data_IF_789297612047
#
_entry.id   IF_789297612047
#
_cell.length_a   1.000
_cell.length_b   1.000
_cell.length_c   1.000
_cell.angle_alpha   90.00
_cell.angle_beta   90.00
_cell.angle_gamma   90.00
#
_symmetry.space_group_name_H-M   'P 1'
#
loop_
_entity.id
_entity.type
_entity.pdbx_description
1 polymer ?
#
# COMPACT_ATOMS: atom_id res chain seq x y z
N UNK A 1 20.27 41.24 -26.32
CA UNK A 1 18.52 40.98 -25.64
C UNK A 1 18.43 38.92 -26.06
N UNK A 2 19.26 38.27 -25.72
CA UNK A 2 19.27 37.09 -25.82
C UNK A 2 18.37 36.24 -25.89
N UNK A 3 17.54 36.25 -26.72
CA UNK A 3 16.29 35.02 -27.18
C UNK A 3 16.68 33.52 -26.92
N UNK A 4 16.30 33.48 -25.90
CA UNK A 4 16.69 31.47 -25.29
C UNK A 4 15.19 31.34 -25.61
N UNK A 5 15.02 30.04 -26.35
CA UNK A 5 13.32 29.75 -26.55
C UNK A 5 13.12 29.20 -25.18
N UNK A 6 12.39 29.43 -24.43
CA UNK A 6 11.63 28.76 -23.60
C UNK A 6 11.92 27.54 -23.81
N UNK A 7 12.33 26.29 -22.76
CA UNK A 7 12.15 24.64 -22.88
C UNK A 7 10.73 24.57 -23.00
N UNK A 8 10.75 23.42 -23.90
CA UNK A 8 8.99 22.63 -24.29
C UNK A 8 8.51 22.86 -22.96
N UNK A 9 7.37 23.40 -22.93
CA UNK A 9 6.56 22.84 -21.77
C UNK A 9 6.20 21.43 -21.47
N UNK A 10 6.47 21.64 -19.92
CA UNK A 10 7.17 19.87 -19.32
C UNK A 10 5.55 19.91 -19.15
N UNK A 11 5.06 18.46 -19.67
CA UNK A 11 4.12 17.83 -19.20
C UNK A 11 3.82 17.28 -18.10
N UNK A 12 2.84 17.30 -17.75
CA UNK A 12 2.63 17.04 -16.18
C UNK A 12 3.16 15.36 -15.98
N UNK A 13 3.49 15.30 -14.99
CA UNK A 13 4.11 14.48 -14.10
C UNK A 13 5.52 14.26 -14.87
N UNK A 14 5.90 14.63 -15.80
CA UNK A 14 7.36 14.19 -15.87
C UNK A 14 8.31 13.88 -15.03
N UNK A 15 8.13 14.74 -14.37
CA UNK A 15 9.75 15.44 -13.21
C UNK A 15 9.06 13.78 -12.62
N UNK A 16 8.24 13.69 -11.62
CA UNK A 16 7.51 12.58 -11.01
C UNK A 16 7.97 11.04 -11.59
N UNK A 17 7.61 10.97 -13.03
CA UNK A 17 8.03 10.61 -13.80
C UNK A 17 9.23 10.15 -14.02
N UNK A 18 10.12 10.92 -14.49
CA UNK A 18 11.53 10.67 -14.87
C UNK A 18 12.80 10.78 -13.27
N UNK A 19 11.83 10.77 -12.16
CA UNK A 19 12.32 10.72 -10.63
C UNK A 19 12.26 9.07 -10.64
N UNK A 20 11.52 8.68 -11.26
CA UNK A 20 10.92 6.96 -11.25
C UNK A 20 11.55 6.12 -12.06
N UNK A 21 11.85 6.53 -13.25
CA UNK A 21 11.95 5.81 -14.53
C UNK A 21 13.76 6.02 -15.26
N UNK A 22 14.09 7.32 -14.58
CA UNK A 22 14.80 8.19 -15.47
C UNK A 22 14.92 8.87 -16.20
N UNK A 23 15.56 9.91 -16.80
CA UNK A 23 15.54 10.75 -17.88
C UNK A 23 15.05 10.92 -19.10
N UNK A 24 14.85 9.29 -19.26
CA UNK A 24 14.65 9.31 -21.04
C UNK A 24 13.24 8.17 -21.33
N UNK A 25 12.41 7.92 -20.06
CA UNK A 25 11.24 7.35 -20.23
C UNK A 25 10.25 8.45 -20.16
N UNK A 26 10.13 9.58 -20.28
CA UNK A 26 9.45 10.83 -20.42
C UNK A 26 8.08 10.49 -21.82
N UNK A 27 8.71 10.05 -22.88
CA UNK A 27 8.08 10.12 -24.21
C UNK A 27 6.69 8.86 -23.92
N UNK A 28 7.31 8.24 -23.45
CA UNK A 28 6.41 6.83 -23.71
C UNK A 28 4.94 7.05 -21.84
N UNK A 29 5.26 7.66 -21.40
CA UNK A 29 4.73 8.08 -20.29
C UNK A 29 3.74 9.79 -20.24
N UNK A 30 4.19 10.83 -21.22
CA UNK A 30 3.58 12.11 -21.51
C UNK A 30 2.09 12.00 -21.27
N UNK A 31 1.86 12.70 -20.72
CA UNK A 31 0.38 13.03 -20.36
C UNK A 31 0.21 14.15 -21.35
N UNK A 32 -0.75 14.14 -22.79
CA UNK A 32 -0.90 15.09 -23.41
C UNK A 32 -1.60 16.17 -22.87
N UNK A 33 -1.36 17.83 -23.50
CA UNK A 33 -1.57 18.92 -22.86
C UNK A 33 -3.18 19.13 -22.44
N UNK A 34 -4.24 18.94 -23.72
CA UNK A 34 -5.71 18.61 -23.81
C UNK A 34 -6.05 17.57 -22.87
N UNK A 35 -5.24 16.53 -22.04
CA UNK A 35 -5.78 15.70 -21.29
C UNK A 35 -5.05 16.10 -19.72
N UNK A 36 -4.11 17.46 -19.69
CA UNK A 36 -3.96 17.79 -18.44
C UNK A 36 -4.54 18.58 -17.38
N UNK A 37 -6.07 18.81 -17.66
CA UNK A 37 -7.00 19.42 -16.63
C UNK A 37 -7.75 18.03 -15.77
N UNK A 38 -8.11 17.18 -17.32
CA UNK A 38 -8.51 15.72 -16.71
C UNK A 38 -7.92 14.78 -15.73
N UNK A 39 -6.24 14.83 -15.71
CA UNK A 39 -5.66 14.15 -15.14
C UNK A 39 -5.06 14.37 -14.06
N UNK A 40 -5.56 16.00 -13.11
CA UNK A 40 -5.49 16.54 -11.92
C UNK A 40 -5.99 16.02 -11.09
N UNK A 41 -4.87 15.22 -10.43
CA UNK A 41 -5.69 14.29 -8.96
C UNK A 41 -4.69 14.35 -8.07
N UNK A 42 -4.75 14.60 -6.55
CA UNK A 42 -4.22 14.63 -5.79
C UNK A 42 -3.49 12.92 -5.80
N UNK A 43 -4.20 11.93 -6.17
CA UNK A 43 -4.19 10.27 -6.13
C UNK A 43 -3.14 10.23 -6.83
N UNK A 44 -3.08 10.28 -8.09
CA UNK A 44 -1.91 10.06 -9.26
C UNK A 44 0.25 10.77 -8.94
N UNK A 45 -0.60 12.29 -8.12
CA UNK A 45 0.59 12.48 -7.10
C UNK A 45 1.31 12.24 -6.58
N UNK A 46 0.32 11.30 -5.33
CA UNK A 46 0.75 10.37 -4.30
C UNK A 46 1.45 9.14 -4.71
N UNK A 47 0.92 8.68 -5.97
CA UNK A 47 1.05 7.62 -6.03
C UNK A 47 2.51 7.33 -7.45
N UNK A 48 2.80 8.27 -7.77
CA UNK A 48 3.87 8.40 -8.48
C UNK A 48 5.23 9.05 -7.90
N UNK A 49 4.95 9.59 -6.20
CA UNK A 49 5.70 9.65 -5.60
C UNK A 49 6.27 9.44 -4.33
N UNK A 50 5.70 7.82 -4.22
CA UNK A 50 5.22 6.88 -3.57
C UNK A 50 6.87 6.41 -2.91
N UNK A 51 7.60 5.93 -2.10
CA UNK A 51 8.86 5.45 -2.07
C UNK A 51 8.85 5.15 -0.39
N UNK A 52 9.64 3.89 -0.04
CA UNK A 52 9.88 3.53 1.42
C UNK A 52 10.18 4.16 2.59
N UNK A 53 9.40 4.88 3.09
CA UNK A 53 9.97 5.09 4.39
C UNK A 53 10.67 4.54 5.71
N UNK A 54 12.10 4.55 6.63
CA UNK A 54 12.53 3.85 6.82
C UNK A 54 13.00 3.95 8.49
N UNK A 55 12.30 5.78 8.46
CA UNK A 55 12.63 6.02 9.69
C UNK A 55 11.66 6.63 10.58
N UNK A 56 11.26 6.25 11.07
CA UNK A 56 9.92 7.14 12.24
C UNK A 56 9.96 8.04 13.34
N UNK A 57 9.33 8.86 13.42
CA UNK A 57 9.42 9.64 14.80
C UNK A 57 8.60 8.35 15.78
N UNK A 58 8.73 9.18 17.09
CA UNK A 58 7.95 8.46 18.19
C UNK A 58 6.13 9.19 18.18
N UNK A 59 6.16 9.60 17.07
CA UNK A 59 4.94 10.49 17.12
C UNK A 59 3.74 9.41 16.63
N UNK A 60 2.60 9.16 17.67
CA UNK A 60 2.04 8.07 18.00
C UNK A 60 0.70 8.12 16.63
N UNK A 61 0.69 7.05 16.07
CA UNK A 61 -0.67 7.22 15.49
C UNK A 61 -2.15 6.69 16.45
N UNK A 62 -2.87 7.84 16.24
CA UNK A 62 -4.24 7.79 17.22
C UNK A 62 -4.86 6.46 16.34
N UNK A 63 -5.92 5.77 17.05
CA UNK A 63 -6.71 5.19 17.30
C UNK A 63 -7.61 5.26 16.60
N UNK A 64 -8.45 6.49 16.11
CA UNK A 64 -9.29 7.09 15.07
C UNK A 64 -8.60 6.97 13.84
N UNK A 65 -7.36 7.53 13.68
CA UNK A 65 -6.84 7.55 12.39
C UNK A 65 -6.67 5.65 11.84
N UNK A 66 -5.92 5.25 12.86
CA UNK A 66 -5.71 3.82 12.47
C UNK A 66 -7.13 2.90 11.96
N UNK A 67 -7.99 3.40 13.09
CA UNK A 67 -9.62 2.97 12.22
C UNK A 67 -9.86 2.99 11.13
N UNK A 68 -9.54 4.43 10.41
CA UNK A 68 -9.93 4.99 9.14
C UNK A 68 -8.80 4.34 8.03
N UNK A 69 -7.86 4.12 8.11
CA UNK A 69 -6.97 3.39 7.72
C UNK A 69 -7.29 1.83 7.41
N UNK A 70 -7.58 0.82 8.03
CA UNK A 70 -8.13 0.18 7.89
C UNK A 70 -8.92 -0.21 7.52
N UNK A 71 -10.12 1.02 7.66
CA UNK A 71 -11.33 0.99 6.62
C UNK A 71 -10.85 1.21 5.12
N UNK A 72 -9.98 1.91 4.88
CA UNK A 72 -9.70 2.50 3.59
C UNK A 72 -8.83 0.86 2.94
N UNK A 73 -8.02 -0.40 3.72
CA UNK A 73 -7.74 -1.15 3.69
C UNK A 73 -9.13 -2.49 3.14
N UNK A 74 -9.81 -2.11 3.98
CA UNK A 74 -11.05 -3.32 3.86
C UNK A 74 -11.85 -2.71 2.18
N UNK A 75 -11.63 -1.70 1.82
CA UNK A 75 -12.55 -1.34 0.81
C UNK A 75 -11.48 -1.42 -0.62
N UNK A 76 -10.80 -2.50 -0.22
CA UNK A 76 -9.47 -2.86 -1.32
C UNK A 76 -10.65 -4.19 -1.74
N UNK A 77 -10.46 -4.47 -3.67
CA UNK A 77 -11.76 -5.37 -3.90
C UNK A 77 -11.07 -7.12 -3.58
N UNK A 78 -12.02 -7.78 -3.48
CA UNK A 78 -11.64 -9.10 -2.87
C UNK A 78 -11.91 -10.42 -3.96
N UNK A 79 -11.43 -11.36 -4.01
CA UNK A 79 -12.06 -12.23 -4.88
C UNK A 79 -13.45 -12.50 -4.35
N UNK A 80 -14.50 -12.46 -4.83
CA UNK A 80 -16.02 -13.05 -5.02
C UNK A 80 -16.33 -12.32 -3.69
N UNK A 81 -15.78 -11.75 -3.12
CA UNK A 81 -15.92 -10.67 -1.75
C UNK A 81 -15.89 -11.96 -0.72
N UNK A 82 -14.74 -12.70 -1.09
CA UNK A 82 -14.77 -13.62 0.18
C UNK A 82 -13.25 -12.90 1.36
N UNK A 83 -13.44 -11.85 1.11
CA UNK A 83 -12.25 -11.12 2.10
C UNK A 83 -10.82 -11.96 3.01
N UNK A 84 -10.08 -12.70 1.84
CA UNK A 84 -9.28 -13.51 2.72
C UNK A 84 -8.00 -13.20 3.19
N UNK A 85 -8.41 -12.58 4.18
CA UNK A 85 -7.04 -12.07 4.87
C UNK A 85 -7.42 -11.38 6.14
N UNK A 86 -6.54 -11.04 6.76
CA UNK A 86 -6.81 -10.47 8.12
C UNK A 86 -5.37 -9.68 8.53
N UNK A 87 -5.68 -8.69 8.68
CA UNK A 87 -4.63 -7.62 9.64
C UNK A 87 -4.42 -7.89 11.21
N UNK A 88 -3.20 -8.24 11.75
CA UNK A 88 -2.57 -8.00 12.79
C UNK A 88 -1.68 -6.86 13.04
N UNK A 89 -2.60 -5.66 14.32
CA UNK A 89 -1.53 -4.88 14.77
C UNK A 89 -1.33 -5.47 15.66
N UNK A 90 0.49 -5.36 16.16
CA UNK A 90 1.52 -5.30 17.03
C UNK A 90 1.55 -4.50 18.05
N UNK A 91 0.62 -4.19 18.62
CA UNK A 91 0.42 -2.84 19.85
C UNK A 91 1.71 -2.97 20.64
N UNK A 92 2.01 -4.09 20.79
CA UNK A 92 3.64 -4.23 22.48
C UNK A 92 4.58 -4.23 22.02
N UNK A 93 5.43 -3.34 22.14
CA UNK A 93 6.74 -3.40 21.92
C UNK A 93 7.34 -4.14 22.36
N UNK A 94 7.28 -5.09 23.38
CA UNK A 94 8.27 -6.27 23.51
C UNK A 94 8.24 -7.21 22.15
N UNK A 95 6.58 -7.11 21.69
CA UNK A 95 6.23 -8.34 20.56
C UNK A 95 7.22 -7.67 19.58
N UNK A 96 7.09 -6.26 19.02
CA UNK A 96 7.79 -5.83 18.07
C UNK A 96 9.51 -5.89 18.57
N UNK A 97 9.70 -5.75 19.26
CA UNK A 97 11.41 -6.29 19.67
C UNK A 97 11.47 -7.62 19.34
N UNK A 98 10.85 -8.50 19.90
CA UNK A 98 10.81 -9.81 19.79
C UNK A 98 10.86 -10.34 18.17
N UNK A 99 10.16 -9.50 17.52
CA UNK A 99 10.02 -9.82 16.13
C UNK A 99 11.17 -8.93 14.75
N UNK A 100 11.84 -7.98 15.20
CA UNK A 100 12.82 -7.84 14.77
C UNK A 100 13.85 -8.34 14.37
N UNK A 101 14.59 -9.48 15.17
CA UNK A 101 15.54 -10.61 14.69
C UNK A 101 15.29 -11.31 13.77
N UNK A 102 13.91 -11.86 13.35
CA UNK A 102 13.67 -12.40 12.51
C UNK A 102 13.52 -12.07 11.00
N UNK A 103 13.71 -10.48 10.89
CA UNK A 103 13.73 -9.61 10.01
C UNK A 103 15.18 -8.90 9.89
N UNK A 104 16.15 -9.47 9.84
CA UNK A 104 17.34 -9.04 9.73
C UNK A 104 17.73 -7.89 9.16
N UNK A 105 17.18 -7.64 7.55
CA UNK A 105 17.30 -6.69 6.69
C UNK A 105 16.12 -6.02 6.94
N UNK A 106 15.61 -5.64 7.80
CA UNK A 106 14.76 -4.76 8.17
C UNK A 106 14.83 -4.02 10.10
N UNK A 107 15.83 -3.57 9.93
CA UNK A 107 16.27 -3.63 11.55
C UNK A 107 14.88 -1.81 12.27
N UNK A 108 14.28 -1.16 10.76
CA UNK A 108 13.36 -0.04 11.54
C UNK A 108 11.86 -0.81 12.04
N UNK A 109 12.27 -2.07 11.69
CA UNK A 109 10.86 -2.78 12.63
C UNK A 109 10.43 -2.59 14.18
N UNK A 110 11.85 -2.81 14.78
CA UNK A 110 12.00 -2.17 16.35
C UNK A 110 11.58 -0.61 16.65
N UNK A 111 11.86 0.20 16.00
CA UNK A 111 11.66 1.75 16.74
C UNK A 111 10.00 1.99 15.16
N UNK A 112 9.83 1.31 15.15
CA UNK A 112 7.93 1.85 14.14
C UNK A 112 7.17 1.89 14.94
N UNK A 113 6.46 2.86 15.24
CA UNK A 113 5.13 3.33 15.97
C UNK A 113 3.86 2.30 15.91
N UNK A 114 3.89 1.87 14.61
CA UNK A 114 2.63 0.59 14.48
C UNK A 114 3.38 -0.54 13.19
N UNK A 115 3.22 -1.59 13.54
CA UNK A 115 3.52 -2.42 12.79
C UNK A 115 2.50 -3.53 12.67
N UNK A 116 1.92 -3.84 11.74
CA UNK A 116 1.05 -4.22 10.87
C UNK A 116 1.44 -5.89 9.85
N UNK A 117 0.51 -6.57 10.31
CA UNK A 117 1.14 -8.07 9.50
C UNK A 117 0.19 -8.24 8.61
N UNK A 118 0.26 -8.64 7.43
CA UNK A 118 -1.25 -8.84 6.09
C UNK A 118 -1.38 -10.24 6.04
N UNK A 119 -1.98 -11.48 6.59
CA UNK A 119 -2.06 -12.48 6.45
C UNK A 119 -2.96 -13.19 5.44
N UNK A 120 -2.36 -13.64 3.90
CA UNK A 120 -3.54 -14.49 3.94
C UNK A 120 -4.52 -15.52 4.42
N UNK A 121 -6.09 -15.24 5.06
CA UNK A 121 -6.69 -15.87 5.93
C UNK A 121 -7.76 -16.59 5.30
N UNK A 122 -7.78 -18.08 5.26
CA UNK A 122 -8.87 -18.85 4.54
C UNK A 122 -9.29 -18.98 5.89
N UNK A 123 -9.30 -19.33 7.11
CA UNK A 123 -9.68 -19.91 8.40
C UNK A 123 -11.28 -19.37 8.61
N UNK A 124 -11.25 -18.15 8.22
CA UNK A 124 -12.79 -17.47 8.49
C UNK A 124 -13.78 -18.26 7.43
N UNK A 125 -13.21 -18.15 6.13
CA UNK A 125 -14.31 -19.18 4.99
C UNK A 125 -14.33 -20.52 5.65
N UNK A 126 -13.51 -21.44 5.93
CA UNK A 126 -13.49 -22.49 6.67
C UNK A 126 -14.31 -22.84 7.26
N UNK A 127 -14.11 -22.01 8.83
CA UNK A 127 -15.32 -21.63 9.51
C UNK A 127 -16.42 -21.93 9.29
N UNK A 128 -16.86 -20.42 8.11
CA UNK A 128 -17.98 -20.31 7.93
C UNK A 128 -18.85 -21.82 7.06
N UNK A 129 -18.05 -22.30 6.14
CA UNK A 129 -18.50 -23.19 5.52
C UNK A 129 -18.71 -24.30 6.45
N UNK A 130 -17.46 -25.33 7.55
CA UNK A 130 -17.81 -25.60 8.60
C UNK A 130 -19.33 -25.40 9.61
N UNK A 131 -19.68 -24.43 9.81
CA UNK A 131 -20.20 -23.82 10.34
C UNK A 131 -21.84 -24.62 10.06
N UNK A 132 -21.81 -24.21 8.35
CA UNK A 132 -23.17 -24.49 7.82
C UNK A 132 -23.16 -25.90 7.14
N UNK A 133 -22.13 -26.89 7.72
CA UNK A 133 -22.21 -27.94 7.36
C UNK A 133 -21.63 -28.40 5.46
N UNK A 134 -20.88 -27.48 5.33
CA UNK A 134 -20.27 -27.21 3.92
C UNK A 134 -18.59 -27.76 4.17
N UNK A 135 -18.14 -28.75 3.15
CA UNK A 135 -17.31 -29.17 2.83
C UNK A 135 -16.35 -27.54 2.38
N UNK A 136 -15.51 -27.75 2.86
CA UNK A 136 -14.63 -26.33 2.37
C UNK A 136 -13.70 -26.52 0.58
N UNK A 137 -14.44 -25.99 0.34
CA UNK A 137 -13.69 -26.24 -1.35
C UNK A 137 -12.66 -25.87 -1.46
N UNK A 138 -11.93 -24.49 -0.97
CA UNK A 138 -11.64 -23.51 -1.75
C UNK A 138 -9.58 -23.92 -0.56
N UNK A 139 -9.75 -25.39 -0.56
CA UNK A 139 -8.28 -25.28 0.07
C UNK A 139 -7.25 -26.31 -0.84
N UNK A 140 -7.20 -25.43 -1.70
CA UNK A 140 -6.18 -25.84 -2.80
C UNK A 140 -5.59 -24.46 -3.60
N UNK A 141 -4.12 -24.64 -4.21
CA UNK A 141 -3.35 -23.52 -4.62
C UNK A 141 -4.74 -22.58 -4.77
N UNK A 142 -4.89 -22.29 -5.72
CA UNK A 142 -6.21 -21.40 -6.31
C UNK A 142 -6.31 -20.42 -4.84
N UNK A 143 -6.67 -21.05 -4.22
CA UNK A 143 -7.48 -20.27 -2.49
C UNK A 143 -6.45 -19.20 -1.97
N UNK A 144 -4.93 -20.30 -1.90
CA UNK A 144 -3.84 -19.78 -1.33
C UNK A 144 -3.57 -18.51 -1.68
N UNK A 145 -3.50 -18.31 -3.18
CA UNK A 145 -2.96 -17.53 -4.44
C UNK A 145 -3.84 -16.72 -4.27
N UNK A 146 -5.30 -16.14 -4.29
CA UNK A 146 -6.48 -15.51 -4.17
C UNK A 146 -6.60 -14.67 -2.95
N UNK A 147 -5.98 -15.27 -1.60
CA UNK A 147 -5.86 -15.22 -0.06
C UNK A 147 -4.46 -14.15 -0.12
N UNK A 148 -3.27 -14.56 -0.77
CA UNK A 148 -2.31 -13.49 -1.02
C UNK A 148 -2.61 -12.44 -1.80
N UNK A 149 -3.16 -12.72 -2.96
CA UNK A 149 -3.85 -10.97 -3.68
C UNK A 149 -4.46 -10.30 -2.56
N UNK A 150 -5.32 -10.86 -2.10
CA UNK A 150 -6.21 -10.06 -1.43
C UNK A 150 -5.48 -9.67 -0.08
N UNK A 151 -4.78 -10.09 0.41
CA UNK A 151 -4.00 -9.19 1.66
C UNK A 151 -2.55 -8.58 1.07
N UNK A 152 -2.76 -8.73 -0.53
CA UNK A 152 -1.98 -7.57 -1.22
C UNK A 152 -2.68 -6.39 -1.39
N UNK A 153 -3.63 -6.38 -1.94
CA UNK A 153 -4.53 -5.19 -2.10
C UNK A 153 -4.68 -4.68 -0.92
N UNK A 154 -5.12 -5.24 0.17
CA UNK A 154 -5.69 -4.53 1.30
C UNK A 154 -4.30 -3.64 1.80
N UNK A 155 -3.77 -4.24 1.64
CA UNK A 155 -1.91 -3.82 1.89
C UNK A 155 -1.72 -2.25 1.15
N UNK A 156 -1.96 -2.48 0.16
CA UNK A 156 -1.53 -1.41 -0.56
C UNK A 156 -2.94 -0.29 -0.72
N UNK A 157 -3.58 -0.53 -0.19
CA UNK A 157 -4.97 0.40 -0.50
C UNK A 157 -4.58 1.17 1.47
N UNK A 158 -4.23 0.22 2.34
CA UNK A 158 -3.39 0.93 3.36
C UNK A 158 -2.70 1.96 3.14
N UNK A 159 -1.65 1.47 2.28
CA UNK A 159 0.04 2.46 2.39
C UNK A 159 -0.55 3.72 1.21
N UNK A 160 -1.47 3.56 0.21
CA UNK A 160 -1.73 4.43 -0.28
C UNK A 160 -2.67 5.76 0.60
N UNK A 161 -3.84 4.87 1.23
CA UNK A 161 -4.82 6.00 2.31
C UNK A 161 -3.34 6.59 3.42
N UNK A 162 -2.69 5.97 3.98
CA UNK A 162 -1.58 6.70 5.00
C UNK A 162 -0.59 7.48 4.02
N UNK A 163 0.13 7.23 3.41
CA UNK A 163 1.18 8.25 2.70
C UNK A 163 0.48 9.39 2.18
N UNK A 164 -1.18 9.41 1.50
CA UNK A 164 -1.85 10.34 1.39
C UNK A 164 -2.33 11.42 2.04
N UNK A 165 -1.89 11.21 3.43
CA UNK A 165 -2.49 11.84 4.41
C UNK A 165 -0.84 12.02 4.98
N UNK A 166 0.29 11.93 4.52
CA UNK A 166 1.88 12.68 4.95
C UNK A 166 2.52 11.55 5.73
N UNK A 167 1.61 9.76 6.04
CA UNK A 167 2.43 9.10 7.11
C UNK A 167 3.62 8.39 6.06
N UNK A 168 4.51 7.70 6.68
CA UNK A 168 5.59 7.03 5.69
C UNK A 168 5.26 5.54 6.12
N UNK A 169 5.65 4.57 4.64
CA UNK A 169 5.65 3.81 4.74
C UNK A 169 6.45 2.18 5.02
N UNK A 170 6.86 1.91 5.02
CA UNK A 170 7.44 0.66 4.20
C UNK A 170 6.57 -0.63 4.02
N UNK A 171 6.26 -1.80 3.03
CA UNK A 171 6.55 -2.76 3.58
C UNK A 171 7.71 -4.28 2.99
#
# INVERSE_FOLDING_TARGET
MSDRPEPPDATRYTSQIAARYGNGVTDTHAVPQDEETATRNATIDSLLSRRSCRRYTDEPVSDALFGLLVACAQSAPTKSNLQQYSIIHIKDPAQRAALAPLCPNTPQLAGCPVLLIFCADLARNQRLTENRGYSFANAHMDGLINGVIDAAMAMQCFITAAESIGLGCAA
#
